data_IF_435644677035
#
_entry.id   IF_435644677035
#
_cell.length_a   1.000
_cell.length_b   1.000
_cell.length_c   1.000
_cell.angle_alpha   90.00
_cell.angle_beta   90.00
_cell.angle_gamma   90.00
#
_symmetry.space_group_name_H-M   'P 1'
#
loop_
_entity.id
_entity.type
_entity.pdbx_description
1 polymer ?
#
# COMPACT_ATOMS: atom_id res chain seq x y z
N UNK A 1 -64.06 -33.52 -50.52
CA UNK A 1 -64.43 -34.21 -49.53
C UNK A 1 -63.26 -34.47 -48.94
N UNK A 2 -62.88 -34.02 -47.36
CA UNK A 2 -61.88 -35.07 -46.43
C UNK A 2 -60.57 -36.08 -46.68
N UNK A 3 -59.25 -35.18 -45.93
CA UNK A 3 -59.31 -35.43 -44.35
C UNK A 3 -58.31 -35.15 -44.09
N UNK A 4 -58.11 -34.09 -42.58
CA UNK A 4 -57.28 -33.66 -42.16
C UNK A 4 -56.03 -34.92 -42.03
N UNK A 5 -54.16 -34.23 -41.82
CA UNK A 5 -54.16 -34.49 -41.13
C UNK A 5 -53.00 -33.58 -40.19
N UNK A 6 -52.43 -33.43 -38.97
CA UNK A 6 -51.85 -32.41 -38.73
C UNK A 6 -50.21 -32.44 -38.33
N UNK A 7 -49.46 -31.59 -37.70
CA UNK A 7 -47.99 -31.83 -38.46
C UNK A 7 -47.58 -32.35 -36.53
N UNK A 8 -46.56 -32.67 -36.91
CA UNK A 8 -45.92 -32.85 -35.33
C UNK A 8 -44.47 -32.18 -35.90
N UNK A 9 -43.87 -30.98 -35.13
CA UNK A 9 -43.08 -29.97 -34.74
C UNK A 9 -41.88 -31.51 -34.07
N UNK A 10 -40.53 -31.15 -34.39
CA UNK A 10 -39.65 -31.41 -33.05
C UNK A 10 -39.94 -30.31 -31.42
N UNK A 11 -39.32 -30.78 -30.91
CA UNK A 11 -39.60 -30.10 -29.32
C UNK A 11 -38.18 -28.56 -29.06
N UNK A 12 -38.81 -27.71 -28.62
CA UNK A 12 -37.90 -26.77 -28.65
C UNK A 12 -37.31 -27.23 -27.16
N UNK A 13 -35.84 -26.90 -27.45
CA UNK A 13 -34.77 -26.73 -26.53
C UNK A 13 -34.75 -25.14 -25.97
N UNK A 14 -35.49 -25.26 -24.81
CA UNK A 14 -35.47 -24.41 -23.66
C UNK A 14 -34.08 -24.43 -23.34
N UNK A 15 -33.11 -23.21 -23.23
CA UNK A 15 -31.65 -23.08 -23.14
C UNK A 15 -31.19 -21.80 -23.59
N UNK A 16 -32.01 -21.02 -22.56
CA UNK A 16 -31.66 -19.49 -22.61
C UNK A 16 -30.19 -19.58 -21.74
N UNK A 17 -29.49 -20.36 -21.61
CA UNK A 17 -28.06 -20.15 -21.11
C UNK A 17 -27.94 -18.45 -20.83
N UNK A 18 -28.83 -18.12 -19.53
CA UNK A 18 -28.15 -16.69 -18.72
C UNK A 18 -26.82 -16.42 -18.55
N UNK A 19 -26.16 -16.15 -19.87
CA UNK A 19 -24.72 -15.82 -19.70
C UNK A 19 -24.56 -14.47 -18.33
N UNK A 20 -24.67 -14.53 -17.24
CA UNK A 20 -24.23 -14.09 -16.30
C UNK A 20 -22.76 -13.49 -16.22
N UNK A 21 -22.39 -12.64 -17.61
CA UNK A 21 -21.27 -12.21 -17.80
C UNK A 21 -20.75 -11.26 -16.32
N UNK A 22 -20.64 -12.07 -15.74
CA UNK A 22 -19.79 -11.47 -14.08
C UNK A 22 -18.26 -11.05 -15.04
N UNK A 23 -18.60 -8.82 -14.60
CA UNK A 23 -17.12 -8.75 -15.17
C UNK A 23 -16.58 -8.94 -14.10
N UNK A 24 -14.87 -9.76 -14.52
CA UNK A 24 -14.17 -10.05 -14.18
C UNK A 24 -13.08 -9.12 -13.62
N UNK A 25 -13.76 -8.27 -12.97
CA UNK A 25 -13.07 -7.44 -11.98
C UNK A 25 -12.77 -7.73 -10.61
N UNK A 26 -11.34 -8.22 -10.10
CA UNK A 26 -11.18 -8.47 -8.96
C UNK A 26 -11.52 -8.09 -7.89
N UNK A 27 -12.55 -8.06 -6.92
CA UNK A 27 -12.94 -7.63 -5.66
C UNK A 27 -12.26 -6.60 -5.11
N UNK A 28 -12.22 -5.64 -4.75
CA UNK A 28 -11.43 -4.29 -4.08
C UNK A 28 -11.54 -4.60 -3.09
N UNK A 29 -10.29 -5.10 -2.41
CA UNK A 29 -10.57 -5.46 -1.32
C UNK A 29 -9.61 -4.22 -0.24
N UNK A 30 -10.55 -3.49 0.93
CA UNK A 30 -9.66 -3.46 2.12
C UNK A 30 -9.20 -3.96 3.31
N UNK A 31 -8.36 -4.14 3.73
CA UNK A 31 -8.14 -4.90 5.03
C UNK A 31 -8.80 -4.28 6.48
N UNK A 32 -9.52 -5.07 7.14
CA UNK A 32 -10.03 -4.89 8.35
C UNK A 32 -8.94 -4.50 9.32
N UNK A 33 -7.61 -5.05 9.36
CA UNK A 33 -7.13 -4.52 10.17
C UNK A 33 -6.55 -3.62 10.72
N UNK A 34 -6.27 -2.46 9.40
CA UNK A 34 -6.44 -1.40 9.81
C UNK A 34 -7.52 -0.56 10.12
N UNK A 35 -7.60 0.39 11.07
CA UNK A 35 -8.67 0.80 11.84
C UNK A 35 -9.06 2.76 11.12
N UNK A 36 -9.68 2.30 9.80
CA UNK A 36 -9.69 3.45 9.13
C UNK A 36 -11.50 4.35 9.62
N UNK A 37 -11.22 5.35 9.44
CA UNK A 37 -12.44 6.16 9.55
C UNK A 37 -13.20 5.85 8.10
N UNK A 38 -14.76 6.40 8.32
CA UNK A 38 -15.45 6.01 6.83
C UNK A 38 -14.87 6.81 5.75
N UNK A 39 -14.40 8.26 6.22
CA UNK A 39 -13.81 8.99 5.01
C UNK A 39 -12.96 8.48 4.45
N UNK A 40 -11.71 8.24 5.14
CA UNK A 40 -10.78 7.29 4.75
C UNK A 40 -11.39 6.11 3.39
N UNK A 41 -11.71 4.72 3.74
CA UNK A 41 -12.32 4.14 3.41
C UNK A 41 -12.96 4.28 2.10
N UNK A 42 -13.79 5.50 2.08
CA UNK A 42 -14.52 6.06 0.62
C UNK A 42 -13.43 6.83 -0.34
N UNK A 43 -12.28 7.16 0.21
CA UNK A 43 -11.12 7.46 -0.07
C UNK A 43 -10.90 6.24 -1.16
N UNK A 44 -10.52 5.80 -0.54
CA UNK A 44 -9.64 4.09 -0.91
C UNK A 44 -10.31 3.57 -1.89
N UNK A 45 -11.63 3.56 -1.65
CA UNK A 45 -13.02 2.70 -2.45
C UNK A 45 -13.20 3.56 -3.74
N UNK A 46 -13.10 5.04 -3.67
CA UNK A 46 -13.42 5.63 -5.00
C UNK A 46 -12.09 5.48 -5.93
N UNK A 47 -10.93 5.78 -5.11
CA UNK A 47 -9.84 5.12 -6.26
C UNK A 47 -8.98 4.09 -6.81
N UNK A 48 -9.31 2.96 -5.84
CA UNK A 48 -9.40 1.66 -6.50
C UNK A 48 -10.48 1.56 -7.37
N UNK A 49 -11.68 2.20 -7.28
CA UNK A 49 -12.62 2.08 -8.34
C UNK A 49 -12.48 2.70 -9.45
N UNK A 50 -11.58 3.82 -9.26
CA UNK A 50 -11.43 5.00 -10.51
C UNK A 50 -10.20 5.19 -11.15
N UNK A 51 -9.40 3.48 -10.70
CA UNK A 51 -8.12 3.71 -11.30
C UNK A 51 -7.98 3.43 -12.89
N UNK A 52 -9.23 3.21 -13.63
CA UNK A 52 -9.40 2.70 -14.87
C UNK A 52 -9.33 4.28 -15.68
N UNK A 53 -9.47 4.94 -14.99
CA UNK A 53 -9.80 6.74 -15.80
C UNK A 53 -9.06 8.08 -15.41
N UNK A 54 -8.18 7.71 -14.35
CA UNK A 54 -7.36 9.13 -13.73
C UNK A 54 -6.34 9.58 -14.43
N UNK A 55 -5.86 8.68 -15.16
CA UNK A 55 -4.49 9.35 -15.87
C UNK A 55 -4.32 10.36 -17.32
N UNK A 56 -5.97 10.41 -17.45
CA UNK A 56 -6.03 11.14 -19.03
C UNK A 56 -6.76 13.04 -18.27
N UNK A 57 -6.84 13.58 -17.20
CA UNK A 57 -7.23 14.46 -16.78
C UNK A 57 -6.45 15.45 -16.11
N UNK A 58 -5.12 15.60 -16.47
CA UNK A 58 -4.40 16.45 -15.04
C UNK A 58 -3.41 17.45 -16.29
N UNK A 59 -4.12 17.98 -17.02
CA UNK A 59 -3.58 18.82 -17.73
C UNK A 59 -4.54 21.11 -17.84
N UNK A 60 -5.34 20.77 -17.37
CA UNK A 60 -6.40 21.95 -17.24
C UNK A 60 -7.33 22.71 -16.16
N UNK A 61 -6.71 22.58 -15.12
CA UNK A 61 -7.68 23.44 -13.53
C UNK A 61 -7.37 23.33 -12.98
N UNK A 62 -6.65 24.90 -13.14
CA UNK A 62 -6.20 25.66 -12.05
C UNK A 62 -7.16 26.03 -10.87
N UNK A 63 -8.09 24.43 -10.04
CA UNK A 63 -8.66 24.83 -9.29
C UNK A 63 -8.28 23.49 -8.37
N UNK A 64 -7.80 22.87 -8.67
CA UNK A 64 -7.19 21.42 -8.02
C UNK A 64 -6.29 21.25 -6.93
N UNK A 65 -5.73 22.48 -6.32
CA UNK A 65 -5.01 23.24 -5.56
C UNK A 65 -5.32 22.56 -3.77
N UNK A 66 -6.55 22.94 -3.94
CA UNK A 66 -7.15 23.09 -2.27
C UNK A 66 -8.08 22.29 -2.23
N UNK A 67 -8.68 21.23 -3.22
CA UNK A 67 -9.09 20.10 -2.89
C UNK A 67 -8.15 18.94 -2.34
N UNK A 68 -6.89 18.83 -3.06
CA UNK A 68 -5.66 18.13 -2.75
C UNK A 68 -5.45 18.01 -1.29
N UNK A 69 -4.85 19.32 -1.14
CA UNK A 69 -4.26 20.14 0.28
C UNK A 69 -4.99 20.43 1.47
N UNK A 70 -6.19 20.34 1.04
CA UNK A 70 -7.73 20.77 2.08
C UNK A 70 -8.04 18.98 2.98
N UNK A 71 -8.66 18.48 1.90
CA UNK A 71 -9.02 17.01 1.52
C UNK A 71 -8.37 15.84 1.50
N UNK A 72 -7.59 15.56 0.53
CA UNK A 72 -7.09 13.93 -0.16
C UNK A 72 -5.70 14.55 0.79
N UNK A 73 -4.90 15.10 0.86
CA UNK A 73 -3.83 14.93 1.49
C UNK A 73 -3.81 14.80 3.11
N UNK A 74 -4.42 15.50 3.82
CA UNK A 74 -4.61 14.82 4.92
C UNK A 74 -4.97 13.31 5.79
N UNK A 75 -6.19 13.13 4.70
CA UNK A 75 -6.68 11.44 4.90
C UNK A 75 -5.74 10.80 4.55
N UNK A 76 -4.55 11.05 3.07
CA UNK A 76 -3.66 9.95 3.07
C UNK A 76 -2.36 9.65 4.08
N UNK A 77 -2.47 11.01 5.05
CA UNK A 77 -1.46 11.38 5.64
C UNK A 77 -1.73 10.30 7.23
N UNK A 78 -3.10 10.31 7.44
CA UNK A 78 -3.56 9.70 8.37
C UNK A 78 -3.51 8.59 8.00
N UNK A 79 -3.76 7.60 6.80
CA UNK A 79 -4.26 6.22 6.58
C UNK A 79 -2.41 5.92 6.87
N UNK A 80 -1.27 6.67 6.11
CA UNK A 80 -0.33 6.06 6.26
C UNK A 80 0.24 5.84 7.66
N UNK A 81 0.03 7.39 8.35
CA UNK A 81 0.69 7.15 9.74
C UNK A 81 -0.20 5.54 10.45
N UNK A 82 -1.41 5.34 10.23
CA UNK A 82 -2.26 4.38 10.71
C UNK A 82 -1.25 2.50 10.32
N UNK A 83 -1.16 3.09 9.18
CA UNK A 83 -0.95 1.46 8.62
C UNK A 83 0.90 1.74 9.17
N UNK A 84 1.59 2.91 9.33
CA UNK A 84 3.15 2.52 10.06
C UNK A 84 3.26 2.63 11.55
N UNK A 85 2.17 2.61 12.33
CA UNK A 85 1.81 2.70 13.37
C UNK A 85 1.51 1.14 14.06
N UNK A 86 0.45 0.55 12.70
CA UNK A 86 0.36 -1.29 12.98
C UNK A 86 1.66 -1.93 12.68
N UNK A 87 2.43 -1.46 12.02
CA UNK A 87 3.83 -1.92 11.78
C UNK A 87 4.20 -1.91 12.78
N UNK A 88 5.02 -0.81 13.51
CA UNK A 88 5.51 -0.62 14.75
C UNK A 88 5.18 -1.29 15.56
N UNK A 89 3.99 -1.52 16.21
CA UNK A 89 3.41 -2.80 17.23
C UNK A 89 3.74 -3.59 16.57
N UNK A 90 3.71 -4.29 15.42
CA UNK A 90 4.16 -5.65 15.27
C UNK A 90 5.75 -5.99 14.94
N UNK A 91 6.72 -4.66 15.18
CA UNK A 91 8.06 -4.68 15.56
C UNK A 91 8.33 -5.69 16.36
N UNK A 92 7.54 -4.47 17.68
CA UNK A 92 7.64 -4.80 19.27
C UNK A 92 7.36 -6.01 19.70
N UNK A 93 6.63 -6.65 18.95
CA UNK A 93 6.17 -8.10 19.83
C UNK A 93 7.02 -9.14 19.45
N UNK A 94 7.95 -9.02 18.15
CA UNK A 94 9.17 -9.84 18.18
C UNK A 94 10.41 -9.82 18.76
N UNK A 95 10.47 -8.35 19.08
CA UNK A 95 11.73 -8.30 20.09
C UNK A 95 11.78 -8.80 21.45
N UNK A 96 10.32 -8.96 21.95
CA UNK A 96 10.38 -9.31 23.60
C UNK A 96 10.10 -10.94 23.78
N UNK A 97 10.15 -11.47 22.53
CA UNK A 97 9.93 -13.12 22.61
C UNK A 97 11.76 -13.88 22.47
N UNK A 98 12.53 -12.82 22.37
CA UNK A 98 13.86 -13.67 22.28
C UNK A 98 15.16 -13.77 23.25
N UNK A 99 14.83 -12.95 24.35
CA UNK A 99 15.72 -13.28 25.71
C UNK A 99 15.41 -14.44 26.70
N UNK A 100 16.84 -15.18 26.68
CA UNK A 100 16.88 -16.10 27.53
C UNK A 100 16.62 -17.54 27.39
N UNK A 101 17.47 -18.45 26.61
CA UNK A 101 18.25 -19.59 27.38
C UNK A 101 19.78 -19.49 26.93
N UNK A 102 20.71 -19.61 28.10
CA UNK A 102 21.82 -19.47 28.12
C UNK A 102 22.19 -21.07 27.60
N UNK A 103 23.81 -20.14 26.70
CA UNK A 103 24.54 -21.74 26.25
C UNK A 103 25.54 -21.37 26.77
N UNK A 104 25.64 -21.78 27.57
CA UNK A 104 26.96 -21.89 28.55
C UNK A 104 27.85 -23.07 27.44
N UNK A 105 29.06 -22.22 26.55
CA UNK A 105 30.02 -23.18 26.00
C UNK A 105 30.83 -22.86 26.06
N UNK A 106 31.78 -23.92 26.92
CA UNK A 106 33.06 -24.26 27.01
C UNK A 106 33.97 -23.56 26.12
N UNK A 107 34.95 -23.19 26.56
CA UNK A 107 36.15 -22.31 25.50
C UNK A 107 37.26 -23.56 25.09
N UNK A 108 37.33 -23.32 24.07
CA UNK A 108 38.52 -24.06 23.38
C UNK A 108 39.15 -23.07 22.08
N UNK A 109 40.20 -23.03 22.97
CA UNK A 109 41.42 -21.79 21.92
C UNK A 109 41.29 -22.47 20.84
N UNK A 110 41.82 -21.92 19.46
CA UNK A 110 42.22 -21.94 18.30
C UNK A 110 41.62 -20.79 17.06
N UNK A 111 43.30 -20.80 17.30
CA UNK A 111 43.12 -19.86 15.74
C UNK A 111 43.14 -20.26 14.33
N UNK A 112 42.10 -19.33 13.89
CA UNK A 112 42.28 -19.28 12.43
C UNK A 112 41.05 -18.49 11.78
N UNK A 113 41.86 -17.27 11.50
CA UNK A 113 40.99 -15.96 10.37
C UNK A 113 40.22 -16.52 9.59
N UNK A 114 38.87 -16.22 9.99
CA UNK A 114 37.64 -16.11 9.05
C UNK A 114 37.23 -14.45 9.28
N UNK A 115 37.21 -13.86 7.88
CA UNK A 115 36.52 -12.76 7.93
C UNK A 115 35.03 -13.18 7.83
N UNK A 116 34.75 -13.51 8.96
CA UNK A 116 33.14 -12.93 9.63
C UNK A 116 32.74 -11.91 9.12
N UNK A 117 31.88 -11.20 8.39
CA UNK A 117 31.08 -9.95 7.81
C UNK A 117 30.04 -10.11 9.14
N UNK A 118 30.15 -9.21 10.00
CA UNK A 118 28.92 -8.68 11.58
C UNK A 118 28.08 -9.36 10.19
N UNK A 119 27.42 -10.33 10.67
CA UNK A 119 25.98 -10.98 10.58
C UNK A 119 25.57 -9.54 11.40
N UNK A 120 24.94 -8.29 10.88
CA UNK A 120 23.72 -7.48 10.69
C UNK A 120 23.14 -8.09 11.77
N UNK A 121 23.21 -7.78 12.84
CA UNK A 121 21.85 -8.48 14.02
C UNK A 121 21.08 -7.17 13.74
N UNK A 122 19.83 -7.32 13.03
CA UNK A 122 18.85 -7.00 12.42
C UNK A 122 17.98 -6.99 13.54
N UNK A 123 18.15 -6.04 14.95
CA UNK A 123 17.78 -5.70 16.03
C UNK A 123 17.20 -4.67 15.17
N UNK A 124 15.67 -4.81 14.67
CA UNK A 124 15.33 -3.05 14.20
C UNK A 124 15.38 -2.17 15.25
N UNK A 125 16.13 -1.02 15.27
CA UNK A 125 15.86 0.15 16.03
C UNK A 125 14.50 0.59 15.62
N UNK A 126 13.68 0.48 17.00
CA UNK A 126 12.76 1.03 16.78
C UNK A 126 12.40 2.57 17.00
N UNK A 127 13.58 3.48 17.35
CA UNK A 127 14.27 4.42 17.13
C UNK A 127 14.27 4.94 15.83
N UNK A 128 14.97 4.50 14.92
CA UNK A 128 15.39 4.39 13.49
C UNK A 128 13.89 4.08 12.72
N UNK A 129 13.28 2.88 12.93
CA UNK A 129 11.95 2.98 12.07
C UNK A 129 11.23 3.99 12.73
N UNK A 130 10.80 4.70 13.75
CA UNK A 130 9.92 5.61 14.48
C UNK A 130 10.61 7.01 13.40
N UNK A 131 12.13 7.30 13.31
CA UNK A 131 12.77 8.28 12.22
C UNK A 131 12.29 8.23 11.29
N UNK A 132 12.91 6.88 10.57
CA UNK A 132 12.08 7.29 9.09
C UNK A 132 10.57 7.17 8.94
N UNK A 133 9.42 6.73 9.75
CA UNK A 133 8.07 6.63 9.35
C UNK A 133 7.39 8.46 9.88
N UNK A 134 8.79 9.36 10.79
CA UNK A 134 8.37 10.69 10.63
C UNK A 134 8.80 11.18 9.67
N UNK A 135 9.76 11.24 9.17
CA UNK A 135 10.29 11.40 7.90
C UNK A 135 9.78 11.10 6.86
N UNK A 136 8.67 10.00 5.97
CA UNK A 136 8.08 9.91 5.48
C UNK A 136 6.82 10.50 5.12
N UNK A 137 6.33 10.86 6.51
CA UNK A 137 4.83 11.93 7.22
C UNK A 137 4.99 13.23 6.58
N UNK A 138 6.43 13.82 6.77
CA UNK A 138 7.07 14.91 6.66
C UNK A 138 7.47 15.01 5.02
N UNK A 139 7.45 13.88 4.48
CA UNK A 139 7.66 14.06 2.86
C UNK A 139 6.52 14.29 2.27
N UNK A 140 5.52 13.34 2.60
CA UNK A 140 4.53 13.16 2.18
C UNK A 140 3.52 14.70 2.53
N UNK A 141 3.00 15.37 3.50
CA UNK A 141 3.06 16.85 3.67
C UNK A 141 3.34 17.62 2.96
N UNK A 142 4.60 17.66 2.19
CA UNK A 142 4.86 18.61 1.13
C UNK A 142 4.74 18.21 0.03
N UNK A 143 3.84 17.20 -0.42
CA UNK A 143 3.73 17.03 -1.74
C UNK A 143 2.39 17.53 -2.43
N UNK A 144 3.04 18.75 -3.01
CA UNK A 144 1.94 20.01 -4.14
C UNK A 144 0.61 19.56 -4.24
N UNK A 145 0.85 17.94 -5.18
CA UNK A 145 -0.07 17.49 -6.34
C UNK A 145 -0.42 15.96 -6.22
N UNK A 146 -0.78 15.59 -6.34
CA UNK A 146 -1.59 14.41 -6.45
C UNK A 146 0.02 13.69 -7.22
N UNK A 147 0.85 12.78 -6.58
CA UNK A 147 1.66 12.16 -7.26
C UNK A 147 2.01 10.86 -8.20
N UNK A 148 2.37 10.25 -9.13
CA UNK A 148 2.37 9.23 -10.38
C UNK A 148 2.19 8.24 -9.35
N UNK A 149 3.06 7.54 -8.27
CA UNK A 149 3.13 6.89 -7.48
C UNK A 149 1.77 6.27 -6.65
N UNK A 150 1.11 7.19 -6.76
CA UNK A 150 0.04 7.63 -5.86
C UNK A 150 -1.17 6.62 -5.55
N UNK A 151 -1.73 5.92 -7.19
CA UNK A 151 -1.99 4.43 -7.24
C UNK A 151 -1.60 3.83 -6.48
N UNK A 152 -0.35 2.96 -6.61
CA UNK A 152 0.22 2.39 -5.71
C UNK A 152 0.53 2.38 -4.29
N UNK A 153 0.64 3.64 -3.85
CA UNK A 153 0.30 3.91 -2.57
C UNK A 153 -1.36 3.62 -2.09
N UNK A 154 -1.90 3.92 -2.46
CA UNK A 154 -3.56 3.13 -2.58
C UNK A 154 -4.22 1.78 -2.38
N UNK A 155 -3.03 1.16 -3.37
CA UNK A 155 -3.14 -0.36 -2.97
C UNK A 155 -2.36 -0.76 -2.31
N UNK A 156 -1.73 0.08 -1.41
CA UNK A 156 -0.60 -0.59 -0.14
C UNK A 156 -1.36 -0.14 0.86
N UNK A 157 -2.21 0.86 1.13
CA UNK A 157 -2.74 1.29 2.15
C UNK A 157 -4.08 0.40 2.30
N UNK A 158 -4.65 0.12 1.34
CA UNK A 158 -5.76 -1.11 0.91
C UNK A 158 -5.75 -2.22 1.56
N UNK A 159 -4.31 -2.51 1.44
CA UNK A 159 -4.18 -4.18 1.99
C UNK A 159 -2.75 -4.37 2.13
N UNK A 160 -2.02 -3.96 3.43
CA UNK A 160 -0.76 -3.71 3.60
C UNK A 160 -0.20 -5.10 3.80
N UNK A 161 -1.05 -5.94 3.65
CA UNK A 161 -0.57 -7.46 4.25
C UNK A 161 -0.18 -8.37 2.54
N UNK A 162 -1.18 -8.24 1.46
CA UNK A 162 -0.96 -8.14 0.43
C UNK A 162 0.58 -8.36 -0.03
N UNK A 163 1.45 -8.08 0.06
CA UNK A 163 2.71 -7.85 -0.52
C UNK A 163 3.88 -7.73 0.95
N UNK A 164 3.28 -7.48 1.69
CA UNK A 164 4.19 -7.21 2.80
C UNK A 164 4.91 -7.96 4.32
N UNK A 165 3.56 -9.11 3.92
CA UNK A 165 3.67 -10.13 5.08
C UNK A 165 4.41 -11.73 4.71
N UNK A 166 5.07 -12.15 5.69
CA UNK A 166 5.60 -13.12 5.88
C UNK A 166 4.74 -14.02 6.58
N UNK A 167 4.24 -15.31 6.59
CA UNK A 167 3.12 -16.21 6.78
C UNK A 167 2.12 -15.90 8.09
N UNK A 168 1.31 -14.70 7.19
CA UNK A 168 0.72 -13.38 7.39
C UNK A 168 0.98 -12.37 8.87
N UNK A 169 2.40 -12.44 9.29
CA UNK A 169 2.72 -11.71 9.99
C UNK A 169 3.14 -10.15 9.13
N UNK A 170 2.86 -9.11 9.29
CA UNK A 170 3.26 -7.82 8.91
C UNK A 170 4.71 -7.87 9.08
N UNK A 171 5.46 -7.58 7.78
CA UNK A 171 6.93 -7.13 7.48
C UNK A 171 7.42 -5.60 7.83
N UNK A 172 7.16 -4.62 9.09
CA UNK A 172 7.01 -3.56 8.82
C UNK A 172 8.21 -2.71 8.28
N UNK A 173 9.62 -3.62 8.13
CA UNK A 173 10.56 -2.26 7.26
C UNK A 173 10.26 -2.85 5.93
N UNK A 174 9.77 -3.84 5.38
CA UNK A 174 9.25 -4.39 4.02
C UNK A 174 8.09 -3.33 4.06
N UNK A 175 7.15 -2.97 4.54
CA UNK A 175 6.09 -2.15 4.35
C UNK A 175 6.44 -0.58 3.99
N UNK A 176 7.63 0.00 5.45
CA UNK A 176 8.28 1.51 5.07
C UNK A 176 8.91 1.54 4.04
N UNK A 177 9.64 0.26 3.99
CA UNK A 177 10.30 1.03 2.36
C UNK A 177 9.27 0.79 1.01
N UNK A 178 8.31 0.14 1.20
CA UNK A 178 7.47 0.29 0.04
C UNK A 178 6.52 1.58 -0.13
N UNK A 179 5.90 2.35 0.90
CA UNK A 179 5.37 3.45 1.51
C UNK A 179 6.34 4.48 0.62
N UNK A 180 7.82 4.61 1.84
CA UNK A 180 8.80 5.47 1.45
C UNK A 180 9.08 5.44 -0.17
N UNK A 181 9.30 4.53 -0.96
CA UNK A 181 9.11 4.34 -2.41
C UNK A 181 8.25 5.22 -3.06
N UNK A 182 7.14 4.84 -2.67
CA UNK A 182 6.01 5.71 -2.96
C UNK A 182 6.04 7.55 -3.00
N UNK A 183 6.15 7.92 -1.71
CA UNK A 183 6.52 9.09 -1.54
C UNK A 183 7.79 9.48 -1.97
N UNK A 184 9.00 9.46 -1.70
CA UNK A 184 10.30 9.83 -2.18
C UNK A 184 9.95 9.86 -3.25
N UNK A 185 10.03 8.86 -4.19
CA UNK A 185 10.27 9.20 -6.12
C UNK A 185 9.52 10.13 -6.35
N UNK A 186 8.45 10.81 -5.73
CA UNK A 186 7.46 11.93 -5.81
C UNK A 186 7.73 13.11 -5.70
N UNK A 187 8.75 13.00 -4.65
CA UNK A 187 9.10 14.68 -3.78
C UNK A 187 9.47 15.45 -4.93
N UNK A 188 8.93 17.19 -5.26
CA UNK A 188 9.83 17.38 -5.72
C UNK A 188 11.11 17.83 -5.85
N UNK A 189 11.98 17.69 -6.03
CA UNK A 189 13.45 18.26 -6.03
C UNK A 189 13.13 19.29 -5.82
N UNK A 190 13.63 20.50 -4.18
CA UNK A 190 13.51 21.49 -3.95
C UNK A 190 14.37 22.06 -5.13
N UNK A 191 14.31 22.51 -6.29
CA UNK A 191 15.30 23.25 -7.39
C UNK A 191 14.97 24.46 -6.76
N UNK A 192 15.78 25.32 -5.70
CA UNK A 192 15.90 26.08 -5.04
C UNK A 192 15.79 27.36 -5.95
N UNK A 193 14.83 27.80 -6.61
CA UNK A 193 14.57 29.12 -7.42
C UNK A 193 15.42 29.98 -6.61
N UNK A 194 16.73 30.25 -6.72
CA UNK A 194 17.94 31.00 -6.30
C UNK A 194 17.25 31.80 -7.49
N UNK A 195 16.36 32.78 -6.52
CA UNK A 195 16.24 34.25 -7.04
C UNK A 195 17.65 34.89 -6.64
N UNK A 196 18.40 34.86 -8.29
CA UNK A 196 19.27 36.02 -7.91
C UNK A 196 18.86 37.70 -7.75
N UNK A 197 18.40 38.26 -7.12
CA UNK A 197 18.45 39.51 -6.91
C UNK A 197 19.66 40.21 -6.76
N UNK A 198 20.39 40.16 -8.23
CA UNK A 198 20.64 41.35 -8.74
C UNK A 198 20.47 42.68 -8.44
N UNK A 199 21.33 43.36 -7.76
CA UNK A 199 20.71 44.94 -6.89
C UNK A 199 20.44 46.06 -8.45
#
# INVERSE_FOLDING_TARGET
MADEKSPTSPPAKDGVEEMTEVPAVPPVTISSAVPYTEEEKNLLLEHLRGVSHHQERSEKEEGVDGSWREGTLPLLCSMVEKVLSLAAERCNVCTDAGGTEGGETKAKEGDQSSQGTPVRDVTINMDLFKEESDYILEQLRLQPWPFFTLPRLYEILADPFKYNCHESELRGEKLQSAIRRCVLVSCPLNSGSRSNSLP
#
